data_IF_559913932038
#
_entry.id   IF_559913932038
#
_cell.length_a   1.000
_cell.length_b   1.000
_cell.length_c   1.000
_cell.angle_alpha   90.00
_cell.angle_beta   90.00
_cell.angle_gamma   90.00
#
_symmetry.space_group_name_H-M   'P 1'
#
loop_
_entity.id
_entity.type
_entity.pdbx_description
1 polymer ?
#
# COMPACT_ATOMS: atom_id res chain seq x y z
N UNK A 1 -4.15 38.09 -16.91
CA UNK A 1 -2.79 37.14 -16.92
C UNK A 1 -2.60 36.31 -15.30
N UNK A 2 -2.74 37.66 -14.50
CA UNK A 2 -3.20 36.75 -13.06
C UNK A 2 -3.98 36.05 -12.89
N UNK A 3 -5.43 35.66 -13.14
CA UNK A 3 -5.95 34.43 -12.77
C UNK A 3 -5.22 33.17 -13.25
N UNK A 4 -4.78 33.31 -14.59
CA UNK A 4 -4.22 32.12 -15.08
C UNK A 4 -3.44 31.03 -14.65
N UNK A 5 -2.28 32.33 -14.50
CA UNK A 5 -0.79 32.18 -13.44
C UNK A 5 -1.32 31.20 -12.61
N UNK A 6 -2.16 31.85 -11.48
CA UNK A 6 -2.43 31.31 -10.08
C UNK A 6 -3.39 30.49 -10.35
N UNK A 7 -3.93 29.79 -11.13
CA UNK A 7 -4.45 28.35 -11.52
C UNK A 7 -3.17 27.47 -11.86
N UNK A 8 -2.77 27.75 -12.48
CA UNK A 8 -1.87 26.91 -13.18
C UNK A 8 -0.46 26.35 -11.67
N UNK A 9 -0.11 27.51 -10.87
CA UNK A 9 0.70 27.11 -9.38
C UNK A 9 -0.56 26.20 -8.44
N UNK A 10 -1.42 26.48 -8.52
CA UNK A 10 -2.42 25.70 -7.56
C UNK A 10 -3.00 24.44 -8.33
N UNK A 11 -2.65 24.29 -9.22
CA UNK A 11 -2.78 22.56 -10.38
C UNK A 11 -1.50 21.61 -9.81
N UNK A 12 -0.31 22.60 -9.98
CA UNK A 12 1.28 22.59 -9.68
C UNK A 12 1.54 21.55 -8.36
N UNK A 13 0.92 22.79 -7.60
CA UNK A 13 0.87 22.16 -5.63
C UNK A 13 0.06 21.35 -5.62
N UNK A 14 -1.18 20.75 -6.14
CA UNK A 14 -1.59 19.58 -5.77
C UNK A 14 -1.32 18.33 -6.35
N UNK A 15 -0.34 18.82 -7.57
CA UNK A 15 -0.03 17.49 -8.18
C UNK A 15 1.18 16.97 -6.96
N UNK A 16 2.30 17.99 -6.72
CA UNK A 16 3.31 17.64 -6.22
C UNK A 16 3.16 17.29 -4.62
N UNK A 17 1.66 17.86 -4.05
CA UNK A 17 1.83 17.13 -2.72
C UNK A 17 1.03 15.64 -3.14
N UNK A 18 0.37 15.47 -4.11
CA UNK A 18 -0.19 13.63 -4.18
C UNK A 18 0.99 13.48 -4.40
N UNK A 19 2.25 13.36 -5.20
CA UNK A 19 3.50 13.02 -5.60
C UNK A 19 3.81 12.32 -4.18
N UNK A 20 4.12 13.53 -3.03
CA UNK A 20 4.53 13.06 -1.73
C UNK A 20 3.93 12.31 -1.07
N UNK A 21 2.44 12.85 -0.77
CA UNK A 21 2.02 11.48 -0.42
C UNK A 21 2.12 9.78 -0.85
N UNK A 22 1.94 9.87 -2.16
CA UNK A 22 2.31 8.68 -1.97
C UNK A 22 3.68 7.87 -1.89
N UNK A 23 4.84 9.41 -1.93
CA UNK A 23 5.99 8.59 -1.82
C UNK A 23 6.39 8.55 -0.26
N UNK A 24 5.61 8.97 0.72
CA UNK A 24 5.53 8.81 1.92
C UNK A 24 5.17 7.15 2.07
N UNK A 25 4.03 7.30 1.66
CA UNK A 25 2.84 5.65 2.10
C UNK A 25 4.07 4.32 1.17
N UNK A 26 4.65 4.58 0.53
CA UNK A 26 5.25 3.54 -0.08
C UNK A 26 4.50 2.43 -0.74
N UNK A 27 3.26 2.58 -0.45
CA UNK A 27 2.11 1.90 -1.22
C UNK A 27 2.54 2.24 -2.88
N UNK A 28 2.59 1.18 -3.40
CA UNK A 28 1.61 1.74 -5.20
C UNK A 28 0.64 2.17 -5.71
N UNK A 29 0.67 3.32 -6.41
CA UNK A 29 -0.76 3.90 -6.27
C UNK A 29 -1.80 3.56 -7.04
N UNK A 30 -1.11 1.87 -7.76
CA UNK A 30 -2.33 1.16 -8.49
C UNK A 30 -3.39 0.43 -7.95
N UNK A 31 -2.83 0.29 -5.74
CA UNK A 31 -3.39 -0.23 -4.83
C UNK A 31 -4.22 0.61 -4.47
N UNK A 32 -3.86 2.20 -4.31
CA UNK A 32 -4.31 3.30 -3.42
C UNK A 32 -5.85 3.77 -4.24
N UNK A 33 -6.39 2.89 -5.44
CA UNK A 33 -7.55 3.31 -6.30
C UNK A 33 -7.11 4.84 -7.08
N UNK A 34 -6.16 4.68 -7.37
CA UNK A 34 -5.38 5.72 -8.07
C UNK A 34 -5.63 6.27 -9.65
N UNK A 35 -6.43 6.72 -9.89
CA UNK A 35 -6.53 6.87 -11.50
C UNK A 35 -5.49 7.58 -12.18
N UNK A 36 -4.67 6.68 -13.27
CA UNK A 36 -3.77 7.20 -13.65
C UNK A 36 -3.56 8.41 -14.74
N UNK A 37 -2.65 9.42 -14.62
CA UNK A 37 -3.33 10.82 -15.49
C UNK A 37 -2.19 10.81 -17.15
N UNK A 38 -1.51 9.56 -17.15
CA UNK A 38 -0.56 9.14 -18.22
C UNK A 38 -1.55 8.03 -19.31
N UNK A 39 -1.07 8.03 -20.50
CA UNK A 39 -2.29 7.06 -20.96
C UNK A 39 -1.54 5.58 -21.13
N UNK A 40 0.05 5.63 -20.53
CA UNK A 40 0.22 4.24 -20.36
C UNK A 40 -0.15 3.23 -18.96
N UNK A 41 -0.54 4.07 -18.04
CA UNK A 41 -1.15 3.32 -16.64
C UNK A 41 -0.57 2.89 -15.99
N UNK A 42 -0.75 2.34 -14.78
CA UNK A 42 0.29 1.44 -13.81
C UNK A 42 0.96 0.53 -14.08
N UNK A 43 0.45 -0.42 -14.91
CA UNK A 43 1.12 -1.41 -16.06
C UNK A 43 0.14 -2.70 -14.86
N UNK A 44 1.16 -3.68 -14.20
CA UNK A 44 0.49 -4.86 -14.14
C UNK A 44 0.10 -4.67 -12.10
N UNK A 45 -1.30 -4.71 -12.05
CA UNK A 45 -1.07 -4.47 -10.41
C UNK A 45 -1.20 -5.76 -9.67
N UNK A 46 -0.98 -7.12 -10.48
CA UNK A 46 -0.48 -8.00 -9.30
C UNK A 46 0.91 -8.16 -9.29
N UNK A 47 1.76 -8.09 -10.31
CA UNK A 47 3.56 -8.12 -10.16
C UNK A 47 3.40 -6.77 -9.35
N UNK A 48 2.67 -5.43 -9.37
CA UNK A 48 3.03 -4.42 -8.01
C UNK A 48 2.87 -4.67 -6.98
N UNK A 49 1.25 -5.37 -6.63
CA UNK A 49 0.86 -6.20 -5.40
C UNK A 49 2.38 -7.05 -4.81
N UNK A 50 2.67 -7.97 -5.61
CA UNK A 50 3.74 -9.19 -4.93
C UNK A 50 5.40 -8.48 -4.97
N UNK A 51 5.70 -7.24 -5.27
CA UNK A 51 7.21 -6.74 -5.17
C UNK A 51 6.45 -5.70 -3.81
N UNK A 52 5.45 -5.21 -3.47
CA UNK A 52 4.77 -3.94 -2.44
C UNK A 52 5.23 -5.32 -1.05
N UNK A 53 4.37 -6.70 -1.66
CA UNK A 53 4.12 -7.53 0.16
C UNK A 53 5.55 -7.96 0.35
N UNK A 54 6.50 -8.69 -0.51
CA UNK A 54 7.82 -8.83 -0.42
C UNK A 54 8.93 -7.49 0.16
N UNK A 55 8.44 -6.32 -0.27
CA UNK A 55 9.56 -5.19 0.56
C UNK A 55 8.82 -4.44 1.76
N UNK A 56 7.65 -4.12 1.85
CA UNK A 56 7.09 -3.42 2.75
C UNK A 56 6.18 -4.38 3.52
N UNK A 57 5.51 -5.31 3.31
CA UNK A 57 4.02 -5.87 4.23
C UNK A 57 5.40 -7.22 5.07
N UNK A 58 5.85 -7.85 4.44
CA UNK A 58 6.52 -9.00 4.90
C UNK A 58 7.48 -8.13 5.95
N UNK A 59 8.40 -7.46 5.32
CA UNK A 59 9.22 -6.73 6.51
C UNK A 59 8.75 -6.04 8.07
N UNK A 60 7.43 -5.75 7.74
CA UNK A 60 6.24 -5.55 8.85
C UNK A 60 5.79 -5.73 9.28
N UNK A 61 5.58 -7.29 9.02
CA UNK A 61 4.65 -8.30 9.64
C UNK A 61 6.13 -8.59 10.48
N UNK A 62 7.15 -8.95 10.41
CA UNK A 62 8.27 -9.49 11.07
C UNK A 62 8.86 -8.39 11.97
N UNK A 63 8.54 -7.30 12.23
CA UNK A 63 8.71 -6.11 13.22
C UNK A 63 7.75 -6.66 14.06
N UNK A 64 6.13 -6.72 13.30
CA UNK A 64 4.90 -6.47 15.05
C UNK A 64 5.09 -7.94 15.29
N UNK A 65 6.07 -9.40 14.60
CA UNK A 65 6.36 -10.67 15.25
C UNK A 65 7.22 -10.46 16.04
N UNK A 66 7.79 -9.36 16.98
CA UNK A 66 9.41 -8.82 17.91
C UNK A 66 7.88 -9.33 19.01
N UNK A 67 7.11 -8.60 19.09
CA UNK A 67 5.77 -8.41 20.21
C UNK A 67 5.83 -10.03 21.17
N UNK A 68 5.92 -11.25 20.02
CA UNK A 68 5.81 -12.48 20.50
C UNK A 68 7.12 -12.56 21.53
N UNK A 69 8.31 -12.19 20.82
CA UNK A 69 9.83 -12.46 21.57
C UNK A 69 9.60 -11.62 23.22
N UNK A 70 8.80 -10.53 23.15
CA UNK A 70 8.53 -9.48 24.41
C UNK A 70 7.44 -10.32 25.47
N UNK A 71 7.12 -10.86 24.69
CA UNK A 71 5.42 -11.42 25.68
C UNK A 71 6.15 -12.62 25.85
N UNK A 72 6.84 -13.38 24.95
CA UNK A 72 7.13 -15.11 25.74
C UNK A 72 6.09 -15.87 25.18
N UNK A 73 5.27 -15.23 24.60
CA UNK A 73 3.94 -16.40 24.18
C UNK A 73 3.70 -15.60 22.49
N UNK A 74 3.03 -16.92 21.96
CA UNK A 74 2.57 -16.02 20.55
C UNK A 74 1.09 -15.73 20.30
N UNK A 75 0.99 -14.01 20.48
CA UNK A 75 0.36 -13.35 20.87
C UNK A 75 0.00 -12.38 19.07
N UNK A 76 0.99 -12.87 18.06
CA UNK A 76 0.78 -12.01 16.14
C UNK A 76 1.01 -12.87 16.01
N UNK A 77 0.21 -13.43 14.97
CA UNK A 77 0.58 -14.79 13.47
C UNK A 77 -0.19 -14.18 12.14
N UNK A 78 0.57 -14.38 11.21
CA UNK A 78 -0.41 -13.60 10.09
C UNK A 78 -0.37 -15.23 9.31
N UNK A 79 -1.42 -14.83 7.98
CA UNK A 79 -1.35 -15.93 7.19
C UNK A 79 -0.85 -16.01 6.14
N UNK A 80 -0.10 -17.14 5.46
CA UNK A 80 1.00 -16.62 4.13
C UNK A 80 -0.48 -16.15 3.15
N UNK A 81 0.43 -15.22 2.80
CA UNK A 81 0.40 -14.43 1.52
C UNK A 81 -0.23 -14.68 0.26
N UNK A 82 -1.83 -14.62 -0.40
CA UNK A 82 -2.08 -15.09 -1.25
C UNK A 82 -3.26 -14.25 -2.44
N UNK A 83 -2.47 -14.11 -3.53
CA UNK A 83 -3.32 -13.29 -4.52
C UNK A 83 -4.53 -13.99 -4.82
N UNK A 84 -4.45 -14.87 -5.01
CA UNK A 84 -5.39 -16.07 -5.80
C UNK A 84 -6.72 -16.36 -4.74
N UNK A 85 -6.81 -15.51 -3.99
CA UNK A 85 -7.68 -15.38 -2.79
C UNK A 85 -8.71 -17.27 -2.75
N UNK A 86 -7.59 -18.10 -2.71
CA UNK A 86 -7.81 -19.16 -1.90
C UNK A 86 -8.49 -19.29 -1.11
N UNK A 87 -9.67 -19.84 -0.73
CA UNK A 87 -10.72 -19.90 0.59
C UNK A 87 -9.83 -20.75 1.57
N UNK A 88 -9.23 -19.38 2.34
CA UNK A 88 -8.41 -19.99 3.43
C UNK A 88 -8.54 -19.13 4.77
N UNK A 89 -8.58 -17.81 4.30
CA UNK A 89 -8.29 -16.84 5.31
C UNK A 89 -9.13 -15.36 5.08
N UNK A 90 -10.59 -16.30 5.13
CA UNK A 90 -11.13 -14.84 5.50
C UNK A 90 -11.47 -14.84 7.09
N UNK A 91 -11.37 -13.53 7.14
CA UNK A 91 -11.58 -13.38 9.03
C UNK A 91 -12.66 -14.01 9.49
N UNK A 92 -12.40 -14.90 9.81
CA UNK A 92 -13.18 -16.15 10.55
C UNK A 92 -13.71 -15.40 12.43
N UNK A 93 -15.12 -14.91 12.54
CA UNK A 93 -15.13 -14.15 13.51
C UNK A 93 -15.14 -15.36 14.91
N UNK A 94 -14.95 -16.19 14.60
CA UNK A 94 -15.23 -17.44 15.66
C UNK A 94 -13.56 -18.18 15.83
N UNK A 95 -12.46 -17.64 15.31
CA UNK A 95 -10.92 -17.92 15.68
C UNK A 95 -10.79 -16.91 16.36
N UNK A 96 -11.55 -16.47 17.25
CA UNK A 96 -10.26 -16.43 19.24
C UNK A 96 -9.74 -16.98 20.08
#
# INVERSE_FOLDING_TARGET
>A
MSEVAAKDDFWNIKNITRDDQLAGHRIPPQMMGIIPQNTGGFGDVEKAARVFVANELEPLQATMREINEWAGEEIVRFDPYSLSGDEGTGLDPTRR
#
